data_IF_254669525047
#
_entry.id   IF_254669525047
#
_cell.length_a   1.000
_cell.length_b   1.000
_cell.length_c   1.000
_cell.angle_alpha   90.00
_cell.angle_beta   90.00
_cell.angle_gamma   90.00
#
_symmetry.space_group_name_H-M   'P 1'
#
loop_
_entity.id
_entity.type
_entity.pdbx_description
1 polymer ?
#
# COMPACT_ATOMS: atom_id res chain seq x y z
N UNK A 1 3.33 -26.39 6.79
CA UNK A 1 4.50 -26.52 7.43
C UNK A 1 5.10 -25.39 6.69
N UNK A 2 6.08 -24.10 7.00
CA UNK A 2 6.41 -23.22 6.68
C UNK A 2 7.67 -22.80 7.31
N UNK A 3 8.62 -23.86 7.07
CA UNK A 3 10.25 -24.33 6.99
C UNK A 3 10.79 -22.94 7.02
N UNK A 4 11.26 -22.33 5.75
CA UNK A 4 11.47 -21.14 5.22
C UNK A 4 11.20 -19.60 6.24
N UNK A 5 9.83 -19.73 6.27
CA UNK A 5 9.61 -18.34 7.09
C UNK A 5 10.04 -18.81 8.67
N UNK A 6 9.61 -20.23 8.96
CA UNK A 6 10.14 -20.27 10.45
C UNK A 6 11.38 -19.88 11.08
N UNK A 7 12.48 -20.08 10.17
CA UNK A 7 13.82 -20.10 9.91
C UNK A 7 14.01 -18.34 9.97
N UNK A 8 13.14 -17.49 9.23
CA UNK A 8 13.05 -16.08 8.98
C UNK A 8 13.05 -15.39 10.78
N UNK A 9 11.89 -16.27 10.91
CA UNK A 9 11.29 -15.78 12.68
C UNK A 9 12.23 -15.72 13.32
N UNK A 10 13.20 -16.89 13.62
CA UNK A 10 13.97 -16.94 14.30
C UNK A 10 14.91 -16.30 14.39
N UNK A 11 15.38 -15.96 13.09
CA UNK A 11 16.79 -14.77 13.26
C UNK A 11 15.88 -13.33 12.47
N UNK A 12 15.36 -13.25 12.89
CA UNK A 12 14.69 -11.67 13.14
C UNK A 12 13.59 -11.42 14.11
N UNK A 13 12.89 -10.72 14.33
CA UNK A 13 12.24 -9.70 15.32
C UNK A 13 10.69 -10.40 14.95
N UNK A 14 10.09 -11.15 15.70
CA UNK A 14 8.73 -11.30 14.93
C UNK A 14 7.65 -10.73 16.27
N UNK A 15 7.12 -9.90 15.25
CA UNK A 15 5.68 -9.62 15.89
C UNK A 15 4.56 -10.19 16.03
N UNK A 16 4.09 -10.63 17.33
CA UNK A 16 2.81 -11.49 17.30
C UNK A 16 1.35 -10.49 17.45
N UNK A 17 1.43 -9.31 17.25
CA UNK A 17 0.20 -8.66 17.69
C UNK A 17 0.49 -7.35 16.56
N UNK A 18 0.60 -7.81 14.71
CA UNK A 18 0.09 -7.31 13.64
C UNK A 18 -1.14 -7.21 13.22
N UNK A 19 -1.59 -5.67 13.02
CA UNK A 19 -2.90 -5.31 12.65
C UNK A 19 -2.82 -5.27 11.74
N UNK A 20 -4.22 -5.41 10.39
CA UNK A 20 -4.03 -4.94 9.09
C UNK A 20 -5.29 -3.49 9.73
N UNK A 21 -4.38 -2.25 8.80
CA UNK A 21 -5.12 -0.93 8.83
C UNK A 21 -6.42 -1.41 8.15
N UNK A 22 -6.74 -1.67 6.99
CA UNK A 22 -8.10 -1.63 6.29
C UNK A 22 -8.26 -2.34 5.46
N UNK A 23 -9.25 -3.88 5.02
CA UNK A 23 -9.53 -4.90 4.89
C UNK A 23 -10.74 -4.74 3.57
N UNK A 24 -10.75 -5.45 2.54
CA UNK A 24 -10.10 -6.62 2.18
C UNK A 24 -8.77 -6.17 1.67
N UNK A 25 -7.88 -7.45 0.59
CA UNK A 25 -6.93 -7.11 -0.17
C UNK A 25 -6.31 -5.21 -0.81
N UNK A 26 -7.35 -4.72 -1.46
CA UNK A 26 -7.38 -3.69 -2.09
C UNK A 26 -7.14 -2.10 -1.32
N UNK A 27 -7.86 -2.34 -0.14
CA UNK A 27 -7.64 -1.23 0.93
C UNK A 27 -6.82 -1.49 1.35
N UNK A 28 -6.24 -2.59 1.61
CA UNK A 28 -5.19 -3.32 2.91
C UNK A 28 -3.72 -2.62 2.10
N UNK A 29 -3.68 -2.90 0.74
CA UNK A 29 -2.43 -2.72 0.10
C UNK A 29 -2.31 -1.14 -0.30
N UNK A 30 -3.35 -0.38 -0.57
CA UNK A 30 -3.45 1.16 -0.58
C UNK A 30 -3.16 1.89 0.47
N UNK A 31 -3.36 1.41 1.74
CA UNK A 31 -3.13 1.63 3.06
C UNK A 31 -1.54 1.44 3.13
N UNK A 32 -1.15 0.46 3.08
CA UNK A 32 0.51 -0.01 3.10
C UNK A 32 1.23 1.19 2.30
N UNK A 33 0.66 1.30 0.93
CA UNK A 33 1.66 2.37 0.06
C UNK A 33 1.22 3.40 0.49
N UNK A 34 0.92 4.03 0.64
CA UNK A 34 0.50 5.52 1.42
C UNK A 34 0.82 6.16 2.57
N UNK A 35 0.96 4.89 3.42
CA UNK A 35 1.23 5.11 5.17
C UNK A 35 -0.17 5.64 5.67
N UNK A 36 -1.05 5.35 5.15
CA UNK A 36 -2.29 6.11 5.59
C UNK A 36 -3.94 4.96 5.38
N UNK A 37 -4.30 5.27 6.32
CA UNK A 37 -5.53 4.48 6.58
C UNK A 37 -6.41 4.61 5.75
N UNK A 38 -7.54 4.04 5.46
CA UNK A 38 -8.59 3.59 4.38
C UNK A 38 -9.37 5.18 4.58
N UNK A 39 -9.71 5.81 5.46
CA UNK A 39 -10.64 6.85 6.05
C UNK A 39 -9.46 7.82 5.63
N UNK A 40 -8.58 7.93 5.28
CA UNK A 40 -7.66 9.23 4.46
C UNK A 40 -7.57 8.98 2.93
N UNK A 41 -7.52 7.49 3.04
CA UNK A 41 -6.87 7.98 1.28
C UNK A 41 -8.38 7.63 0.36
N UNK A 42 -9.83 7.92 1.19
CA UNK A 42 -10.67 7.47 0.44
C UNK A 42 -10.92 6.15 0.02
N UNK A 43 -9.81 4.66 -0.16
CA UNK A 43 -10.12 3.73 -0.47
C UNK A 43 -10.32 2.47 0.84
N UNK A 44 -11.90 2.15 1.05
CA UNK A 44 -12.58 1.83 1.77
C UNK A 44 -12.70 0.28 1.22
N UNK A 45 -13.08 0.04 0.03
CA UNK A 45 -13.87 -1.13 -0.64
C UNK A 45 -13.22 -1.38 -1.84
N UNK A 46 -13.63 -2.82 -2.63
CA UNK A 46 -13.03 -3.67 -4.34
C UNK A 46 -13.84 -3.40 -5.20
N UNK A 47 -14.75 -2.17 -4.84
CA UNK A 47 -15.51 -1.96 -6.33
C UNK A 47 -16.03 -0.71 -6.21
N UNK A 48 -16.72 -0.21 -7.36
CA UNK A 48 -16.85 1.47 -7.81
C UNK A 48 -16.15 2.72 -7.10
N UNK A 49 -16.80 3.78 -6.69
CA UNK A 49 -15.85 4.71 -6.00
C UNK A 49 -15.44 4.19 -4.99
N UNK A 50 -15.68 3.39 -3.71
CA UNK A 50 -14.61 3.00 -2.31
C UNK A 50 -14.14 2.34 -3.18
N UNK A 51 -12.70 2.11 -4.08
CA UNK A 51 -11.89 1.87 -4.56
C UNK A 51 -11.01 2.51 -4.99
N UNK A 52 -11.18 3.93 -5.51
CA UNK A 52 -10.78 4.85 -5.93
C UNK A 52 -10.13 5.95 -4.54
N UNK A 53 -8.73 6.64 -4.93
CA UNK A 53 -8.23 7.52 -3.72
C UNK A 53 -9.33 8.71 -3.96
N UNK A 54 -9.51 9.86 -3.11
CA UNK A 54 -10.07 10.91 -3.40
C UNK A 54 -9.96 11.54 -4.07
N UNK A 55 -10.73 11.92 -5.05
CA UNK A 55 -10.74 12.91 -6.51
C UNK A 55 -10.26 14.49 -5.89
N UNK A 56 -9.23 15.01 -6.54
CA UNK A 56 -8.10 16.08 -6.14
C UNK A 56 -8.76 17.52 -6.38
N UNK A 57 -9.56 16.71 -7.97
CA UNK A 57 -10.12 18.15 -8.69
C UNK A 57 -8.70 18.66 -9.44
N UNK A 58 -9.60 19.50 -10.30
CA UNK A 58 -8.83 20.23 -11.56
C UNK A 58 -7.31 20.47 -11.53
N UNK A 59 -7.12 21.00 -9.89
CA UNK A 59 -5.61 21.74 -9.53
C UNK A 59 -4.43 20.29 -9.71
N UNK A 60 -4.93 19.13 -9.77
CA UNK A 60 -3.98 17.84 -9.70
C UNK A 60 -3.47 17.95 -11.13
N UNK A 61 -2.45 18.52 -11.64
CA UNK A 61 -1.79 18.22 -12.74
C UNK A 61 -1.00 17.08 -13.41
N UNK A 62 -0.49 16.65 -12.35
CA UNK A 62 -0.10 15.19 -12.69
C UNK A 62 0.19 14.27 -11.91
N UNK A 63 0.97 13.98 -10.57
CA UNK A 63 1.02 13.10 -9.44
C UNK A 63 0.36 13.78 -8.59
N UNK A 64 -0.84 12.64 -7.90
CA UNK A 64 -1.88 13.16 -6.59
C UNK A 64 -0.82 13.04 -5.33
N UNK A 65 -1.50 13.86 -4.34
CA UNK A 65 -1.34 13.49 -2.93
C UNK A 65 -0.79 11.90 -2.76
N UNK A 66 -1.64 11.09 -3.10
CA UNK A 66 -1.28 9.55 -3.14
C UNK A 66 -0.20 8.87 -3.71
N UNK A 67 0.84 9.72 -4.31
CA UNK A 67 2.17 9.49 -4.73
C UNK A 67 2.96 10.11 -4.30
N UNK A 68 3.11 11.35 -4.31
CA UNK A 68 3.72 12.73 -3.29
C UNK A 68 4.02 12.16 -1.75
N UNK A 69 3.13 11.95 -1.73
CA UNK A 69 2.67 11.42 -0.14
C UNK A 69 3.52 10.24 0.31
N UNK A 70 3.44 9.02 -0.46
CA UNK A 70 3.88 8.17 -0.37
C UNK A 70 5.22 7.73 -0.10
N UNK A 71 5.34 6.61 0.43
CA UNK A 71 7.05 5.93 0.92
C UNK A 71 8.15 5.51 -0.08
N UNK A 72 7.33 5.26 -1.01
CA UNK A 72 7.91 4.78 -2.02
C UNK A 72 8.45 5.98 -3.10
N UNK A 73 7.76 7.22 -2.83
CA UNK A 73 8.45 8.34 -3.23
C UNK A 73 9.82 8.60 -2.41
N UNK A 74 9.30 8.67 -1.21
CA UNK A 74 10.57 9.17 0.16
C UNK A 74 11.63 8.54 -0.68
N UNK A 75 11.40 6.88 -0.81
CA UNK A 75 12.88 6.26 -1.25
C UNK A 75 13.22 6.59 -2.37
N UNK A 76 12.46 6.84 -3.44
CA UNK A 76 13.21 7.37 -4.73
C UNK A 76 13.90 8.67 -4.85
N UNK A 77 13.39 9.52 -3.75
CA UNK A 77 13.82 10.83 -3.66
C UNK A 77 15.32 10.89 -3.15
N UNK A 78 15.42 9.89 -2.04
CA UNK A 78 16.66 9.55 -1.73
C UNK A 78 17.64 8.68 -2.29
N UNK A 79 17.32 8.21 -3.55
CA UNK A 79 18.10 7.84 -4.89
C UNK A 79 17.83 6.32 -4.65
N UNK A 80 17.58 5.84 -4.24
CA UNK A 80 16.44 4.19 -3.81
C UNK A 80 15.84 3.79 -5.86
N UNK A 81 16.94 2.58 -6.36
CA UNK A 81 15.48 1.96 -7.15
C UNK A 81 14.52 0.92 -6.66
N UNK A 82 13.52 1.55 -6.25
CA UNK A 82 11.96 0.61 -6.52
C UNK A 82 11.19 -0.04 -7.59
N UNK A 83 10.92 -1.16 -6.69
CA UNK A 83 10.46 -2.32 -7.83
C UNK A 83 9.01 -3.13 -7.66
N UNK A 84 8.42 -3.68 -7.84
CA UNK A 84 7.32 -4.28 -7.36
C UNK A 84 6.80 -5.57 -7.75
N UNK A 85 7.11 -7.06 -7.78
CA UNK A 85 6.95 -7.64 -8.15
C UNK A 85 5.51 -8.59 -7.47
N UNK A 86 4.43 -8.62 -8.19
CA UNK A 86 3.40 -8.61 -8.22
C UNK A 86 2.32 -9.07 -9.23
N UNK A 87 1.22 -10.20 -8.83
CA UNK A 87 0.20 -10.52 -9.75
C UNK A 87 -1.31 -9.44 -9.37
N UNK A 88 -0.68 -8.41 -8.66
CA UNK A 88 -2.11 -7.72 -7.73
C UNK A 88 -2.58 -6.67 -9.29
N UNK A 89 -1.38 -6.26 -9.56
CA UNK A 89 -1.68 -5.22 -10.65
C UNK A 89 -2.61 -5.90 -12.05
N UNK A 90 -2.26 -7.13 -12.96
CA UNK A 90 -2.97 -8.14 -13.50
C UNK A 90 -4.03 -8.64 -13.07
N UNK A 91 -4.67 -8.88 -12.06
CA UNK A 91 -5.83 -9.52 -11.08
C UNK A 91 -6.66 -8.11 -10.75
N UNK A 92 -6.27 -7.15 -10.26
CA UNK A 92 -6.97 -5.76 -9.80
C UNK A 92 -6.95 -4.71 -10.79
N UNK A 93 -7.85 -4.27 -11.48
CA UNK A 93 -7.64 -3.01 -12.60
C UNK A 93 -8.86 -1.94 -11.85
#
# INVERSE_FOLDING_TARGET
TSPVIDSLARDGIRFENVYVSDVPCHPSRTALWSGRHGMRTGVVGHGGTACEPFREGAGRAWAGTFYEEGWMRALRDLGYHTTTISSFGERHG
#
